data_IF_521419460020
#
_entry.id   IF_521419460020
#
_cell.length_a   1.000
_cell.length_b   1.000
_cell.length_c   1.000
_cell.angle_alpha   90.00
_cell.angle_beta   90.00
_cell.angle_gamma   90.00
#
_symmetry.space_group_name_H-M   'P 1'
#
loop_
_entity.id
_entity.type
_entity.pdbx_description
1 polymer ?
#
# COMPACT_ATOMS: atom_id res chain seq x y z
N UNK A 1 8.78 10.10 -3.12
CA UNK A 1 7.80 9.37 -2.68
C UNK A 1 6.34 9.27 -3.79
N UNK A 2 6.08 8.07 -4.15
CA UNK A 2 4.82 8.02 -4.77
C UNK A 2 3.56 6.90 -3.76
N UNK A 3 2.82 7.36 -3.68
CA UNK A 3 1.54 6.72 -3.38
C UNK A 3 0.67 6.41 -4.13
N UNK A 4 0.33 4.90 -4.38
CA UNK A 4 -0.23 4.42 -6.16
C UNK A 4 -1.75 4.58 -5.69
N UNK A 5 -2.24 3.77 -4.73
CA UNK A 5 -4.06 3.80 -4.37
C UNK A 5 -4.56 4.69 -2.99
N UNK A 6 -3.86 6.00 -3.45
CA UNK A 6 -3.78 6.65 -2.47
C UNK A 6 -5.57 7.07 -1.69
N UNK A 7 -6.06 6.39 -2.34
CA UNK A 7 -7.69 7.70 -1.93
C UNK A 7 -7.87 6.76 -0.55
N UNK A 8 -9.13 7.26 0.57
CA UNK A 8 -8.83 8.78 0.45
C UNK A 8 -7.67 9.92 1.00
N UNK A 9 -6.52 9.59 1.05
CA UNK A 9 -5.76 10.67 1.31
C UNK A 9 -5.36 10.40 2.68
N UNK A 10 -5.55 9.48 3.12
CA UNK A 10 -4.82 9.45 4.61
C UNK A 10 -4.14 9.07 4.97
N UNK A 11 -3.47 7.89 3.78
CA UNK A 11 -1.83 7.82 4.55
C UNK A 11 -0.91 8.81 3.41
N UNK A 12 -1.29 9.24 2.41
CA UNK A 12 -0.54 10.46 1.96
C UNK A 12 -0.36 11.57 3.07
N UNK A 13 -1.43 12.15 3.65
CA UNK A 13 -1.07 13.01 4.23
C UNK A 13 -0.34 12.57 5.40
N UNK A 14 -0.05 11.48 6.04
CA UNK A 14 0.42 11.04 7.06
C UNK A 14 2.43 10.77 6.22
N UNK A 15 2.21 10.50 5.51
CA UNK A 15 3.48 10.68 4.43
C UNK A 15 4.09 11.67 4.51
N UNK A 16 3.50 13.20 3.70
CA UNK A 16 4.19 14.11 3.41
C UNK A 16 4.58 14.90 5.13
N UNK A 17 3.83 14.15 6.28
CA UNK A 17 4.25 14.66 7.60
C UNK A 17 5.35 14.12 7.83
N UNK A 18 5.30 12.79 7.70
CA UNK A 18 6.94 12.08 7.82
C UNK A 18 8.32 12.91 7.02
N UNK A 19 7.60 13.22 5.61
CA UNK A 19 8.68 14.41 4.87
C UNK A 19 8.93 15.62 5.47
N UNK A 20 8.39 16.10 6.44
CA UNK A 20 8.39 17.47 6.65
C UNK A 20 7.91 18.51 5.42
N UNK A 21 6.77 18.11 4.67
CA UNK A 21 6.60 18.79 3.46
C UNK A 21 7.72 18.92 2.80
N UNK A 22 8.77 18.07 2.76
CA UNK A 22 9.75 18.31 1.90
C UNK A 22 10.27 17.22 0.77
N UNK A 23 10.71 17.78 -0.56
CA UNK A 23 10.46 16.68 -1.88
C UNK A 23 9.10 16.56 -2.53
N UNK A 24 9.21 15.78 -3.06
CA UNK A 24 7.81 15.85 -3.89
C UNK A 24 7.33 14.22 -3.41
N UNK A 25 5.72 14.17 -3.03
CA UNK A 25 4.88 13.00 -2.89
C UNK A 25 3.67 13.38 -3.85
N UNK A 26 3.66 12.08 -5.23
CA UNK A 26 2.71 11.89 -5.68
C UNK A 26 1.44 10.93 -4.80
N UNK A 27 0.36 11.50 -5.10
CA UNK A 27 -0.25 10.38 -4.88
C UNK A 27 -1.50 10.40 -5.85
N UNK A 28 -1.36 9.05 -6.29
CA UNK A 28 -2.28 8.24 -7.33
C UNK A 28 -3.61 7.61 -6.81
N UNK A 29 -5.09 7.51 -7.80
CA UNK A 29 -6.07 6.38 -7.59
C UNK A 29 -6.41 6.65 -8.83
N UNK A 30 -6.85 4.94 -9.47
CA UNK A 30 -7.97 5.18 -10.46
C UNK A 30 -9.13 5.48 -10.44
N UNK A 31 -9.80 5.53 -9.39
CA UNK A 31 -10.98 6.28 -9.67
C UNK A 31 -10.72 7.82 -9.76
N UNK A 32 -10.93 8.25 -10.70
CA UNK A 32 -11.30 9.92 -10.97
C UNK A 32 -12.06 10.58 -9.62
N UNK A 33 -12.98 10.13 -9.27
CA UNK A 33 -14.18 10.64 -8.43
C UNK A 33 -13.39 10.58 -6.90
N UNK A 34 -12.96 9.54 -6.74
CA UNK A 34 -12.13 9.59 -5.31
C UNK A 34 -11.00 10.49 -5.32
N UNK A 35 -10.48 10.90 -6.04
CA UNK A 35 -9.34 11.65 -5.80
C UNK A 35 -9.82 13.09 -5.43
N UNK A 36 -10.72 13.96 -5.91
CA UNK A 36 -11.19 15.26 -4.85
C UNK A 36 -10.95 15.16 -3.26
N UNK A 37 -11.64 13.52 -3.01
CA UNK A 37 -11.04 13.30 -1.32
C UNK A 37 -9.35 13.23 -1.28
N UNK A 38 -8.44 12.96 -1.89
CA UNK A 38 -7.36 12.62 -1.73
C UNK A 38 -6.95 14.77 -1.60
N UNK A 39 -6.99 15.26 -2.47
CA UNK A 39 -6.81 16.77 -3.03
C UNK A 39 -7.69 17.62 -1.68
N UNK A 40 -8.82 17.20 -0.99
CA UNK A 40 -9.30 18.11 0.03
C UNK A 40 -8.44 17.55 1.25
N UNK A 41 -8.20 16.51 1.35
CA UNK A 41 -7.65 16.03 2.42
C UNK A 41 -5.88 17.06 3.00
N UNK A 42 -5.28 16.71 1.49
CA UNK A 42 -3.94 17.59 1.51
C UNK A 42 -4.10 18.79 2.04
N UNK A 43 -4.78 19.45 0.99
CA UNK A 43 -4.91 21.01 1.46
C UNK A 43 -5.85 21.17 2.79
N UNK A 44 -6.31 20.76 3.10
CA UNK A 44 -6.94 20.92 4.89
C UNK A 44 -5.98 20.78 5.56
N UNK A 45 -4.86 19.43 5.34
CA UNK A 45 -3.70 19.48 6.53
C UNK A 45 -2.77 20.28 5.99
N UNK A 46 -2.63 21.74 5.30
CA UNK A 46 -1.51 21.98 4.75
C UNK A 46 -0.13 21.49 4.08
N UNK A 47 -1.08 20.48 3.19
CA UNK A 47 -0.22 19.53 2.57
C UNK A 47 0.56 19.95 1.25
N UNK A 48 2.20 21.20 1.36
CA UNK A 48 2.74 21.59 0.24
C UNK A 48 3.32 20.80 -0.77
N UNK A 49 4.22 19.62 -0.15
CA UNK A 49 5.17 18.96 -1.07
C UNK A 49 3.77 17.94 -2.16
N UNK A 50 2.97 17.57 -1.97
CA UNK A 50 1.55 16.90 -2.30
C UNK A 50 1.22 17.10 -3.84
N UNK A 51 1.13 16.44 -4.77
CA UNK A 51 0.55 16.08 -6.48
C UNK A 51 -0.34 14.98 -6.17
N UNK A 52 -1.68 15.61 -6.71
CA UNK A 52 -2.63 14.61 -6.91
C UNK A 52 -2.61 14.28 -8.26
N UNK A 53 -3.07 13.09 -8.94
CA UNK A 53 -2.68 13.03 -10.49
C UNK A 53 -3.92 11.27 -10.41
N UNK A 54 -4.21 11.17 -11.79
CA UNK A 54 -4.75 10.06 -12.14
C UNK A 54 -4.49 8.90 -12.80
N UNK A 55 -3.87 8.18 -12.31
CA UNK A 55 -3.40 7.06 -12.35
C UNK A 55 -4.13 5.66 -11.99
N UNK A 56 -4.36 4.53 -13.31
CA UNK A 56 -4.32 3.31 -12.96
C UNK A 56 -2.94 3.04 -12.00
N UNK A 57 -2.50 2.07 -10.95
CA UNK A 57 -1.73 1.60 -10.42
C UNK A 57 -0.95 0.25 -10.71
N UNK A 58 -1.76 -0.52 -11.89
CA UNK A 58 -1.37 -1.16 -12.49
C UNK A 58 -0.99 -1.34 -14.00
N UNK A 59 -0.90 0.17 -14.49
CA UNK A 59 -0.65 0.75 -15.63
C UNK A 59 1.07 1.52 -15.16
N UNK A 60 1.92 1.43 -16.09
CA UNK A 60 3.52 1.84 -15.85
C UNK A 60 3.12 3.07 -16.24
N UNK A 61 3.37 3.91 -15.46
CA UNK A 61 3.78 5.43 -16.05
C UNK A 61 5.37 6.18 -16.14
N UNK A 62 5.85 6.32 -16.79
CA UNK A 62 7.43 6.54 -16.95
C UNK A 62 7.74 8.04 -16.19
N UNK A 63 6.58 8.72 -16.09
CA UNK A 63 6.95 9.79 -15.13
C UNK A 63 7.26 9.83 -13.51
N UNK A 64 6.71 8.58 -13.14
CA UNK A 64 7.02 8.15 -12.01
C UNK A 64 8.19 7.51 -11.68
N UNK A 65 8.87 7.08 -12.60
CA UNK A 65 10.44 6.31 -12.70
C UNK A 65 11.34 7.08 -11.24
N UNK A 66 12.06 6.67 -10.54
CA UNK A 66 13.07 6.98 -10.31
C UNK A 66 12.44 7.31 -8.78
N UNK A 67 11.74 7.02 -8.37
CA UNK A 67 11.46 6.83 -6.97
C UNK A 67 12.23 6.55 -5.72
N UNK A 68 12.37 7.44 -4.71
CA UNK A 68 13.06 6.80 -3.56
C UNK A 68 12.43 5.64 -2.76
N UNK A 69 11.20 5.86 -2.99
CA UNK A 69 9.89 5.34 -2.18
C UNK A 69 8.72 5.33 -2.74
N UNK A 70 8.00 4.01 -2.61
CA UNK A 70 6.69 3.71 -3.60
C UNK A 70 6.01 2.83 -2.09
N UNK A 71 4.46 3.42 -1.86
CA UNK A 71 3.78 2.79 -1.42
C UNK A 71 2.62 2.77 -2.54
N UNK A 72 1.74 1.05 -2.15
CA UNK A 72 0.85 -0.05 -2.55
C UNK A 72 0.43 -0.46 -1.14
N UNK A 73 -0.95 0.69 -0.99
CA UNK A 73 -1.67 -0.09 -0.25
C UNK A 73 -2.94 -0.19 -1.00
N UNK A 74 -2.74 -1.64 -1.45
CA UNK A 74 -3.84 -1.65 -2.61
C UNK A 74 -5.10 -2.39 -2.47
N UNK A 75 -6.31 -2.40 -3.32
CA UNK A 75 -7.76 -2.37 -3.05
C UNK A 75 -7.68 -4.15 -2.55
N UNK A 76 -8.27 -4.03 -1.89
CA UNK A 76 -8.45 -5.63 -1.56
C UNK A 76 -9.29 -6.14 -0.96
N UNK A 77 -10.15 -7.61 -0.16
CA UNK A 77 -11.05 -7.70 0.18
C UNK A 77 -11.50 -7.35 1.53
N UNK A 78 -10.47 -6.51 1.97
CA UNK A 78 -11.31 -5.95 3.64
C UNK A 78 -11.37 -6.80 4.61
N UNK A 79 -11.18 -7.49 4.31
CA UNK A 79 -11.13 -8.97 5.81
C UNK A 79 -10.65 -8.81 6.91
N UNK A 80 -9.92 -7.89 6.93
CA UNK A 80 -8.90 -6.90 8.51
C UNK A 80 -10.08 -5.81 9.30
N UNK A 81 -11.18 -5.39 8.41
CA UNK A 81 -11.76 -4.32 8.66
C UNK A 81 -13.10 -4.68 9.14
N UNK A 82 -13.63 -5.72 9.57
CA UNK A 82 -14.67 -6.14 9.74
C UNK A 82 -15.64 -5.56 10.79
N UNK A 83 -14.96 -4.69 11.72
CA UNK A 83 -15.38 -4.53 13.14
C UNK A 83 -15.82 -2.72 12.53
N UNK A 84 -14.99 -2.18 11.38
CA UNK A 84 -15.67 -0.65 11.29
C UNK A 84 -16.69 -0.50 9.68
N UNK A 85 -16.16 -1.68 8.66
CA UNK A 85 -17.21 -2.33 7.70
C UNK A 85 -18.12 -3.93 8.05
N UNK A 86 -18.80 -3.82 8.62
CA UNK A 86 -19.76 -4.76 9.17
C UNK A 86 -19.77 -5.72 7.62
N UNK A 87 -20.54 -4.61 6.99
CA UNK A 87 -20.94 -5.52 5.29
C UNK A 87 -20.15 -6.35 4.71
N UNK A 88 -18.88 -6.20 4.89
CA UNK A 88 -17.86 -7.46 4.84
C UNK A 88 -18.76 -8.50 4.43
N UNK A 89 -19.18 -9.05 6.13
CA UNK A 89 -19.28 -9.82 6.10
C UNK A 89 -20.48 -10.84 5.24
N UNK A 90 -21.44 -10.07 4.61
CA UNK A 90 -22.47 -10.22 3.53
C UNK A 90 -21.30 -10.55 2.33
N UNK A 91 -20.59 -9.83 1.54
CA UNK A 91 -20.01 -10.10 0.28
C UNK A 91 -19.01 -11.61 -0.16
N UNK A 92 -19.85 -12.47 -1.03
CA UNK A 92 -19.36 -13.46 -1.55
C UNK A 92 -17.67 -12.55 -1.80
N UNK A 93 -16.91 -14.41 -1.50
CA UNK A 93 -15.52 -14.19 -2.39
C UNK A 93 -15.38 -14.56 -4.07
N UNK A 94 -16.64 -14.22 -4.40
CA UNK A 94 -16.65 -14.58 -5.95
C UNK A 94 -15.35 -12.80 -6.42
N UNK A 95 -14.91 -13.22 -7.31
CA UNK A 95 -14.09 -12.57 -8.12
C UNK A 95 -12.96 -12.42 -7.30
N UNK A 96 -12.12 -12.89 -6.28
CA UNK A 96 -10.96 -12.80 -5.21
C UNK A 96 -9.70 -13.37 -6.16
N UNK A 97 -9.90 -14.32 -7.73
CA UNK A 97 -8.98 -14.37 -7.87
C UNK A 97 -8.35 -12.68 -9.05
N UNK A 98 -9.86 -12.29 -9.50
CA UNK A 98 -9.45 -10.89 -10.15
C UNK A 98 -8.61 -10.00 -9.02
N UNK A 99 -9.02 -9.91 -7.88
CA UNK A 99 -8.65 -9.25 -7.30
C UNK A 99 -6.55 -9.37 -6.78
N UNK A 100 -6.68 -10.94 -6.71
CA UNK A 100 -5.20 -10.99 -6.69
C UNK A 100 -4.57 -11.21 -7.76
N UNK A 101 -4.52 -11.19 -8.98
CA UNK A 101 -4.72 -10.67 -10.38
C UNK A 101 -4.07 -8.93 -10.01
N UNK A 102 -4.93 -8.27 -9.56
CA UNK A 102 -4.66 -6.61 -9.94
C UNK A 102 -3.79 -6.42 -8.79
N UNK A 103 -3.72 -6.94 -7.51
CA UNK A 103 -3.02 -6.96 -6.45
C UNK A 103 -1.34 -6.94 -7.45
N UNK A 104 -1.34 -8.37 -7.83
CA UNK A 104 0.14 -8.45 -8.32
C UNK A 104 0.43 -7.74 -9.61
N UNK A 105 -0.07 -7.28 -10.41
CA UNK A 105 -0.22 -6.40 -10.94
C UNK A 105 0.27 -4.74 -11.02
N UNK A 106 -0.14 -4.66 -10.14
CA UNK A 106 0.17 -3.26 -9.00
C UNK A 106 1.45 -3.15 -8.42
N UNK A 107 1.95 -4.49 -7.55
CA UNK A 107 3.30 -4.59 -6.88
C UNK A 107 4.05 -4.46 -8.27
N UNK A 108 3.87 -5.74 -9.21
CA UNK A 108 4.79 -5.62 -10.80
C UNK A 108 5.20 -3.67 -10.97
N UNK A 109 4.24 -3.41 -11.10
CA UNK A 109 3.95 -1.75 -11.79
C UNK A 109 4.90 -1.24 -11.28
N UNK A 110 4.38 -1.07 -9.42
CA UNK A 110 5.36 -0.38 -8.31
C UNK A 110 6.70 -0.38 -8.24
N UNK A 111 7.43 -1.78 -9.10
CA UNK A 111 8.45 -2.23 -8.32
C UNK A 111 9.30 -1.54 -9.31
N UNK A 112 8.43 -1.16 -10.91
CA UNK A 112 9.64 -0.33 -11.94
C UNK A 112 9.96 1.20 -11.38
N UNK A 113 9.18 1.12 -10.64
CA UNK A 113 9.16 3.00 -10.39
C UNK A 113 10.43 3.18 -8.91
N UNK A 114 10.63 2.10 -8.11
CA UNK A 114 11.60 2.14 -7.36
C UNK A 114 13.08 2.70 -7.94
N UNK A 115 13.86 3.28 -7.09
CA UNK A 115 15.25 3.58 -7.79
C UNK A 115 16.15 2.72 -6.71
N UNK A 116 17.24 1.48 -7.65
CA UNK A 116 18.16 1.37 -6.79
C UNK A 116 18.42 1.92 -4.90
N UNK A 117 18.51 0.94 -4.16
CA UNK A 117 18.55 1.41 -2.75
C UNK A 117 17.26 2.34 -2.48
N UNK A 118 16.44 2.37 -2.98
CA UNK A 118 15.00 2.63 -2.74
C UNK A 118 13.86 1.65 -2.36
N UNK A 119 12.99 2.02 -1.58
CA UNK A 119 11.66 0.94 -0.86
C UNK A 119 10.44 1.21 -1.16
N UNK A 120 10.30 -0.22 -1.97
CA UNK A 120 8.93 -0.67 -1.79
C UNK A 120 7.87 -1.42 -0.89
N UNK A 121 6.86 -0.45 -0.53
CA UNK A 121 6.07 -1.11 0.71
C UNK A 121 4.48 -1.96 0.11
N UNK A 122 3.90 -2.58 -0.02
CA UNK A 122 3.08 -3.48 0.07
C UNK A 122 2.37 -3.11 0.88
N UNK A 123 0.90 -3.07 0.96
CA UNK A 123 0.33 -3.41 2.20
C UNK A 123 -1.43 -3.61 1.85
N UNK A 124 -1.97 -4.28 2.88
CA UNK A 124 -3.21 -4.35 2.56
C UNK A 124 -4.45 -4.43 3.73
N UNK A 125 -5.55 -4.05 4.18
CA UNK A 125 -6.12 -4.41 5.13
C UNK A 125 -7.33 -5.38 5.34
N UNK A 126 -6.87 -6.89 4.47
CA UNK A 126 -6.94 -7.91 4.96
C UNK A 126 -6.37 -8.91 5.42
N UNK A 127 -7.09 -10.00 6.20
CA UNK A 127 -6.06 -11.54 6.83
C UNK A 127 -6.31 -12.10 5.55
N UNK A 128 -6.51 -12.23 4.08
CA UNK A 128 -6.93 -13.25 3.87
C UNK A 128 -4.73 -13.89 3.19
N UNK A 129 -4.26 -14.93 3.37
CA UNK A 129 -2.61 -15.16 2.92
C UNK A 129 -2.95 -15.25 1.11
N UNK A 130 -3.47 -15.32 0.27
CA UNK A 130 -3.63 -15.05 -0.84
C UNK A 130 -3.60 -13.86 -1.24
N UNK A 131 -4.48 -12.31 -0.53
CA UNK A 131 -3.90 -11.63 -0.90
C UNK A 131 -2.35 -10.73 -0.14
N UNK A 132 -1.92 -11.44 0.45
CA UNK A 132 -1.01 -11.04 1.60
C UNK A 132 0.58 -11.92 1.05
N UNK A 133 0.99 -12.60 2.19
CA UNK A 133 2.33 -13.43 1.72
C UNK A 133 2.38 -14.07 0.13
N UNK A 134 0.65 -14.40 -0.33
CA UNK A 134 0.69 -15.46 -1.60
C UNK A 134 0.96 -14.67 -2.49
N UNK A 135 1.32 -12.72 -2.41
CA UNK A 135 1.75 -12.13 -3.38
C UNK A 135 3.01 -11.50 -3.23
N UNK A 136 3.61 -11.79 -2.23
CA UNK A 136 4.63 -11.14 -2.02
C UNK A 136 6.20 -11.79 -2.13
N UNK A 137 5.79 -13.41 -1.53
CA UNK A 137 6.59 -14.19 -1.49
C UNK A 137 6.83 -14.91 -2.94
N UNK A 138 5.87 -14.69 -4.11
CA UNK A 138 6.49 -15.29 -5.58
C UNK A 138 7.23 -14.02 -6.29
N UNK A 139 6.63 -12.94 -5.74
CA UNK A 139 7.08 -11.83 -6.53
C UNK A 139 9.05 -11.57 -6.18
N UNK A 140 9.13 -11.73 -4.62
CA UNK A 140 10.53 -11.82 -4.35
C UNK A 140 11.37 -13.34 -5.14
N UNK A 141 10.36 -14.16 -5.34
CA UNK A 141 11.65 -14.66 -5.85
C UNK A 141 11.63 -15.07 -7.37
N UNK A 142 10.67 -14.20 -7.75
CA UNK A 142 10.86 -13.94 -9.29
C UNK A 142 11.88 -12.53 -9.90
N UNK A 143 11.48 -11.44 -8.49
CA UNK A 143 13.03 -10.38 -8.78
C UNK A 143 14.09 -10.25 -7.60
N UNK A 144 15.06 -10.76 -7.79
CA UNK A 144 16.12 -10.90 -7.03
C UNK A 144 16.84 -9.74 -6.69
N UNK A 145 16.16 -9.12 -7.74
CA UNK A 145 16.66 -7.23 -7.37
C UNK A 145 16.21 -6.65 -5.88
N UNK A 146 15.13 -7.39 -5.32
CA UNK A 146 14.65 -6.63 -4.05
C UNK A 146 14.70 -8.01 -3.10
N UNK A 147 14.90 -7.23 -1.80
CA UNK A 147 14.93 -8.25 -0.47
C UNK A 147 14.06 -7.70 0.32
N UNK A 148 13.46 -8.45 1.29
CA UNK A 148 12.77 -8.08 2.62
C UNK A 148 13.54 -7.03 3.41
N UNK A 149 12.83 -6.02 3.94
CA UNK A 149 13.32 -5.53 5.18
C UNK A 149 12.55 -5.44 6.55
N UNK A 150 12.81 -5.70 7.37
CA UNK A 150 12.13 -5.79 9.04
C UNK A 150 11.20 -4.49 8.57
N UNK A 151 10.06 -4.41 9.17
CA UNK A 151 9.11 -3.33 9.72
C UNK A 151 9.26 -3.60 11.29
N UNK A 152 9.37 -1.92 11.72
CA UNK A 152 9.72 -2.12 12.87
C UNK A 152 7.73 -1.75 13.49
N UNK A 153 7.46 -2.33 14.70
CA UNK A 153 5.92 -1.85 15.23
C UNK A 153 6.22 -2.00 16.37
N UNK A 154 5.89 -0.96 17.13
CA UNK A 154 5.88 -0.44 18.71
C UNK A 154 4.83 -0.97 19.23
N UNK A 155 3.19 -1.69 18.14
CA UNK A 155 2.06 -1.91 18.82
C UNK A 155 2.57 -3.24 19.53
N UNK A 156 1.92 -3.19 20.79
CA UNK A 156 2.21 -4.51 21.28
C UNK A 156 0.75 -5.95 20.61
N UNK A 157 1.74 -7.05 21.36
CA UNK A 157 0.79 -7.95 20.47
C UNK A 157 1.01 -8.39 18.51
N UNK A 158 2.13 -7.32 17.98
CA UNK A 158 1.95 -7.48 16.81
C UNK A 158 2.83 -8.94 16.36
N UNK A 159 2.46 -9.55 15.09
CA UNK A 159 3.02 -11.08 15.23
C UNK A 159 3.71 -10.15 13.85
N UNK A 160 5.40 -10.54 13.96
CA UNK A 160 5.99 -10.68 12.29
C UNK A 160 6.46 -12.39 12.43
N UNK A 161 5.72 -12.40 11.23
CA UNK A 161 5.95 -13.64 10.33
C UNK A 161 7.04 -13.83 9.55
N UNK A 162 7.65 -14.30 9.79
CA UNK A 162 9.66 -14.51 9.56
C UNK A 162 9.96 -12.77 8.93
N UNK A 163 9.51 -12.44 7.72
CA UNK A 163 9.78 -10.96 6.58
C UNK A 163 8.75 -9.76 6.57
N UNK A 164 7.41 -10.17 7.42
CA UNK A 164 6.78 -9.27 7.25
C UNK A 164 5.67 -9.08 8.53
N UNK A 165 4.75 -7.98 8.60
CA UNK A 165 4.47 -7.80 10.07
C UNK A 165 2.74 -7.90 9.74
N UNK A 166 2.31 -8.69 10.44
CA UNK A 166 0.64 -9.01 10.42
C UNK A 166 0.03 -8.23 11.58
N UNK A 167 -0.90 -7.35 11.83
CA UNK A 167 -1.73 -7.01 12.52
C UNK A 167 -2.47 -7.97 12.62
N UNK A 168 -3.09 -8.57 13.89
CA UNK A 168 -4.13 -9.46 14.03
C UNK A 168 -4.94 -8.48 15.58
N UNK A 169 -6.60 -8.57 14.71
CA UNK A 169 -7.22 -7.28 15.80
C UNK A 169 -7.48 -7.72 17.19
N UNK A 170 -7.59 -9.47 17.12
CA UNK A 170 -7.51 -9.94 18.30
C UNK A 170 -6.35 -9.94 19.40
N UNK A 171 -5.01 -9.78 18.91
CA UNK A 171 -3.51 -9.64 19.28
C UNK A 171 -3.34 -8.23 19.81
N UNK A 172 -3.76 -7.53 19.05
CA UNK A 172 -3.31 -5.89 18.78
C UNK A 172 -4.08 -4.99 19.39
N UNK A 173 -5.74 -5.19 19.20
CA UNK A 173 -6.96 -4.50 19.40
C UNK A 173 -7.09 -2.99 18.31
N UNK A 174 -6.48 -3.28 17.05
CA UNK A 174 -6.75 -2.61 15.95
C UNK A 174 -7.37 -2.95 14.65
N UNK A 175 -7.39 -2.81 13.57
CA UNK A 175 -7.53 -3.07 12.35
C UNK A 175 -6.98 -4.49 11.92
N UNK A 176 -7.48 -5.30 11.40
CA UNK A 176 -6.28 -6.26 10.98
C UNK A 176 -5.44 -5.92 9.41
N UNK A 177 -4.50 -5.82 9.51
CA UNK A 177 -3.09 -5.08 8.11
C UNK A 177 -2.22 -6.68 8.51
N UNK A 178 -1.99 -5.83 6.66
CA UNK A 178 -0.94 -7.05 5.88
C UNK A 178 0.33 -5.73 5.85
N UNK A 179 1.72 -5.72 5.94
CA UNK A 179 2.50 -4.63 5.68
C UNK A 179 3.57 -5.97 5.36
N UNK A 180 4.41 -5.58 4.03
CA UNK A 180 5.70 -6.13 3.08
C UNK A 180 6.84 -4.97 2.83
N UNK A 181 7.39 -4.41 3.77
CA UNK A 181 8.82 -3.46 3.04
C UNK A 181 9.53 -4.39 2.42
N UNK A 182 10.22 -3.76 1.11
CA UNK A 182 10.85 -4.28 0.32
C UNK A 182 12.17 -3.13 0.09
N UNK A 183 13.77 -3.66 -0.26
CA UNK A 183 13.93 -2.31 -0.61
C UNK A 183 15.10 -3.22 -1.75
N UNK A 184 14.99 -2.19 -2.94
CA UNK A 184 15.64 -2.29 -4.19
C UNK A 184 17.21 -2.21 -3.71
N UNK A 185 17.91 -3.44 -4.07
CA UNK A 185 19.59 -4.17 -4.23
C UNK A 185 20.23 -3.16 -5.41
#
# INVERSE_FOLDING_TARGET
MRDLCSAPGGKSATLAQYMENKGTLVSCDAAQNRLTLVGGALERLGVACGRVLHNDAAVYNEAFAGADAVLCDVPCSGLGVLAKKPDIRQKTLDGLDGLVRLQRAILETAARYVRPGGRLVYSTCTLNPDENAGIVRPFLKEHSEFRTRSVECVLPGTTKDDDFLTLYPFRTGTDGFFIASLERL
#
